data_IF_144661530247
#
_entry.id   IF_144661530247
#
_cell.length_a   1.000
_cell.length_b   1.000
_cell.length_c   1.000
_cell.angle_alpha   90.00
_cell.angle_beta   90.00
_cell.angle_gamma   90.00
#
_symmetry.space_group_name_H-M   'P 1'
#
loop_
_entity.id
_entity.type
_entity.pdbx_description
1 polymer ?
#
# COMPACT_ATOMS: atom_id res chain seq x y z
N UNK A 1 -2.95 1.80 -32.33
CA UNK A 1 -2.52 1.64 -31.16
C UNK A 1 -1.04 0.43 -31.27
N UNK A 2 -1.23 -0.01 -31.93
CA UNK A 2 0.45 -0.71 -32.47
C UNK A 2 1.29 0.13 -32.39
N UNK A 3 1.58 1.18 -32.85
CA UNK A 3 2.45 2.10 -33.52
C UNK A 3 2.79 3.01 -32.11
N UNK A 4 1.70 3.74 -31.52
CA UNK A 4 2.00 3.53 -29.88
C UNK A 4 2.38 3.04 -28.99
N UNK A 5 2.33 1.85 -28.73
CA UNK A 5 2.80 0.53 -28.53
C UNK A 5 4.38 0.66 -28.58
N UNK A 6 4.60 0.54 -30.19
CA UNK A 6 5.73 0.58 -30.51
C UNK A 6 6.89 1.98 -29.90
N UNK A 7 6.35 2.72 -30.39
CA UNK A 7 6.86 4.05 -29.95
C UNK A 7 7.25 3.92 -27.97
N UNK A 8 6.56 3.54 -27.73
CA UNK A 8 6.88 3.15 -26.05
C UNK A 8 7.69 2.35 -25.86
N UNK A 9 7.75 1.20 -26.92
CA UNK A 9 9.22 0.59 -26.49
C UNK A 9 10.33 1.24 -26.81
N UNK A 10 10.21 1.82 -27.79
CA UNK A 10 11.62 2.57 -28.39
C UNK A 10 12.18 3.87 -27.17
N UNK A 11 11.24 4.19 -26.38
CA UNK A 11 11.12 4.88 -25.54
C UNK A 11 11.90 4.08 -24.44
N UNK A 12 12.59 3.28 -24.49
CA UNK A 12 12.86 1.90 -23.57
C UNK A 12 12.17 2.18 -22.25
N UNK A 13 10.53 2.18 -21.96
CA UNK A 13 10.24 2.18 -20.72
C UNK A 13 9.77 0.44 -20.54
N UNK A 14 9.71 0.00 -19.13
CA UNK A 14 9.20 -1.26 -18.72
C UNK A 14 7.98 -2.07 -19.22
N UNK A 15 7.83 -2.97 -19.76
CA UNK A 15 6.89 -4.22 -19.64
C UNK A 15 5.54 -3.84 -19.15
N UNK A 16 5.59 -2.95 -17.82
CA UNK A 16 4.60 -3.57 -16.42
C UNK A 16 4.06 -2.06 -17.04
N UNK A 17 5.12 -0.88 -17.11
CA UNK A 17 4.48 0.05 -17.88
C UNK A 17 3.89 0.62 -18.30
N UNK A 18 4.05 -0.36 -19.60
CA UNK A 18 3.27 -0.19 -21.26
C UNK A 18 2.11 -0.84 -21.13
N UNK A 19 2.06 -2.14 -20.11
CA UNK A 19 0.82 -2.95 -20.35
C UNK A 19 -0.17 -2.04 -19.17
N UNK A 20 0.30 -1.77 -18.29
CA UNK A 20 -0.79 -0.62 -17.69
C UNK A 20 -1.45 0.73 -18.00
N UNK A 21 -0.36 1.35 -19.02
CA UNK A 21 -0.67 2.32 -19.72
C UNK A 21 -1.85 1.85 -20.87
N UNK A 22 -1.28 1.09 -21.83
CA UNK A 22 -2.51 0.50 -22.82
C UNK A 22 -3.72 -0.07 -22.34
N UNK A 23 -3.92 -0.88 -20.87
CA UNK A 23 -4.87 -1.24 -20.24
C UNK A 23 -5.87 -0.23 -19.98
N UNK A 24 -5.56 1.11 -19.62
CA UNK A 24 -5.84 2.69 -19.42
C UNK A 24 -6.60 2.79 -20.35
N UNK A 25 -5.84 3.17 -21.63
CA UNK A 25 -6.28 3.18 -22.86
C UNK A 25 -7.87 2.00 -23.57
N UNK A 26 -7.47 1.20 -23.18
CA UNK A 26 -8.02 -0.13 -23.51
C UNK A 26 -9.80 0.25 -22.84
N UNK A 27 -9.60 0.70 -21.50
CA UNK A 27 -10.76 0.88 -20.50
C UNK A 27 -11.42 2.49 -21.05
N UNK A 28 -10.45 3.79 -21.57
CA UNK A 28 -11.20 4.85 -22.11
C UNK A 28 -11.71 4.20 -23.68
N UNK A 29 -11.22 3.37 -24.67
CA UNK A 29 -11.61 3.29 -25.55
C UNK A 29 -13.03 2.25 -25.57
N UNK A 30 -13.38 1.28 -24.37
CA UNK A 30 -14.34 1.04 -24.17
C UNK A 30 -15.25 1.56 -23.61
N UNK A 31 -15.28 3.00 -22.88
CA UNK A 31 -16.13 4.04 -22.64
C UNK A 31 -16.60 4.73 -23.85
N UNK A 32 -15.64 4.86 -24.73
CA UNK A 32 -15.98 5.68 -25.60
C UNK A 32 -16.79 4.64 -26.52
N UNK A 33 -16.83 3.32 -27.07
CA UNK A 33 -17.84 2.39 -27.74
C UNK A 33 -19.31 2.48 -26.81
N UNK A 34 -19.27 2.14 -25.70
CA UNK A 34 -19.94 2.30 -25.05
C UNK A 34 -20.98 3.67 -25.21
N UNK A 35 -20.33 4.75 -25.38
CA UNK A 35 -21.40 6.07 -25.50
C UNK A 35 -21.41 6.61 -26.86
N UNK A 36 -21.08 5.32 -27.64
CA UNK A 36 -21.40 5.24 -29.39
C UNK A 36 -20.52 6.47 -30.24
N UNK A 37 -19.49 7.12 -29.42
CA UNK A 37 -18.36 7.54 -29.73
C UNK A 37 -17.71 7.29 -31.26
N UNK A 38 -17.25 5.96 -30.70
CA UNK A 38 -16.68 5.04 -32.40
C UNK A 38 -17.59 4.07 -31.71
N UNK A 39 -17.19 2.73 -32.89
CA UNK A 39 -17.94 2.03 -33.47
C UNK A 39 -17.20 0.56 -32.38
N UNK A 40 -16.07 0.50 -32.07
CA UNK A 40 -15.12 -0.78 -32.01
C UNK A 40 -13.81 0.23 -30.52
N UNK A 41 -13.10 -1.05 -30.21
CA UNK A 41 -11.93 -0.61 -29.65
C UNK A 41 -10.49 -1.44 -30.14
N UNK A 42 -9.58 -0.40 -30.55
CA UNK A 42 -8.25 -0.03 -31.05
C UNK A 42 -7.95 -0.95 -30.90
N UNK A 43 -7.28 -1.33 -28.85
CA UNK A 43 -6.47 -1.71 -28.14
C UNK A 43 -7.05 -3.43 -28.18
N UNK A 44 -7.86 -3.85 -28.76
CA UNK A 44 -8.59 -5.15 -28.00
C UNK A 44 -8.11 -6.31 -28.50
N UNK A 45 -7.23 -6.08 -30.22
CA UNK A 45 -6.55 -7.10 -31.09
C UNK A 45 -5.04 -7.01 -30.07
N UNK A 46 -4.57 -5.99 -28.96
CA UNK A 46 -2.92 -6.25 -28.52
C UNK A 46 -2.87 -6.79 -27.57
N UNK A 47 -2.41 -7.90 -27.64
CA UNK A 47 -1.82 -8.70 -26.19
C UNK A 47 -0.76 -7.99 -25.08
N UNK A 48 -1.05 -8.49 -24.48
CA UNK A 48 0.08 -7.64 -23.36
C UNK A 48 1.50 -8.17 -23.61
N UNK A 49 2.04 -7.46 -23.02
CA UNK A 49 3.98 -7.35 -23.69
C UNK A 49 4.35 -8.26 -22.43
N UNK A 50 5.27 -9.45 -22.69
CA UNK A 50 5.29 -10.25 -21.72
C UNK A 50 6.48 -9.44 -20.00
N UNK A 51 5.98 -9.94 -18.86
CA UNK A 51 6.59 -9.11 -17.88
C UNK A 51 7.03 -10.24 -17.06
N UNK A 52 8.67 -10.08 -16.97
CA UNK A 52 8.81 -10.82 -15.95
C UNK A 52 8.28 -10.96 -14.50
N UNK A 53 8.21 -11.47 -13.92
CA UNK A 53 8.00 -11.54 -11.84
C UNK A 53 8.78 -11.20 -11.56
N UNK A 54 8.89 -10.11 -11.23
CA UNK A 54 10.27 -10.05 -10.22
C UNK A 54 10.35 -10.78 -8.82
N UNK A 55 11.49 -10.77 -8.14
CA UNK A 55 11.44 -11.78 -6.81
C UNK A 55 10.90 -10.74 -5.84
N UNK A 56 9.95 -10.75 -4.65
CA UNK A 56 9.52 -10.00 -3.72
C UNK A 56 10.94 -9.79 -2.73
N UNK A 57 11.90 -8.80 -3.03
CA UNK A 57 12.64 -9.04 -1.69
C UNK A 57 12.03 -8.41 -0.54
N UNK A 58 12.00 -9.56 0.82
CA UNK A 58 11.19 -9.27 2.17
C UNK A 58 12.72 -9.23 3.51
N UNK A 59 12.34 -8.65 4.30
CA UNK A 59 13.27 -9.23 5.37
C UNK A 59 12.95 -10.81 6.08
N UNK A 60 14.09 -11.23 6.20
CA UNK A 60 14.32 -12.13 7.16
C UNK A 60 14.04 -11.47 8.78
N UNK A 61 14.46 -12.56 9.54
CA UNK A 61 13.86 -11.97 11.20
C UNK A 61 15.09 -11.78 11.22
N UNK A 62 16.40 -12.02 10.83
CA UNK A 62 17.57 -11.49 11.50
C UNK A 62 18.32 -10.00 10.50
N UNK A 63 17.91 -9.81 9.36
CA UNK A 63 17.55 -8.69 8.72
C UNK A 63 16.93 -7.61 10.05
N UNK A 64 15.34 -7.66 9.54
CA UNK A 64 15.04 -7.08 10.20
C UNK A 64 15.43 -6.85 12.45
N UNK A 65 15.36 -7.52 13.00
CA UNK A 65 16.53 -7.75 14.28
C UNK A 65 17.60 -6.70 13.81
N UNK A 66 18.48 -6.69 13.13
CA UNK A 66 19.79 -5.85 12.50
C UNK A 66 19.17 -4.55 12.61
N UNK A 67 18.10 -4.26 11.51
CA UNK A 67 17.59 -3.21 11.24
C UNK A 67 17.13 -2.30 12.50
N UNK A 68 16.64 -3.22 13.70
CA UNK A 68 15.93 -2.58 14.82
C UNK A 68 16.32 -2.28 15.94
N UNK A 69 18.27 -2.67 15.89
CA UNK A 69 19.09 -2.37 16.78
C UNK A 69 19.97 -1.40 16.10
N UNK A 70 19.63 -0.39 14.95
CA UNK A 70 20.28 0.81 14.74
C UNK A 70 19.76 1.93 15.45
N UNK A 71 18.68 1.64 15.69
CA UNK A 71 17.66 3.01 16.71
C UNK A 71 18.47 3.23 17.66
N UNK A 72 18.68 4.55 18.26
CA UNK A 72 18.96 4.81 19.23
C UNK A 72 17.79 5.01 20.42
N UNK A 73 18.51 5.55 21.56
CA UNK A 73 17.03 5.22 22.83
C UNK A 73 15.89 7.09 22.79
N UNK A 74 16.80 8.15 21.94
CA UNK A 74 15.96 9.00 21.57
C UNK A 74 14.93 8.64 20.41
N UNK A 75 15.48 7.35 19.42
CA UNK A 75 14.26 7.68 18.64
C UNK A 75 13.79 5.94 18.53
N UNK A 76 13.19 5.52 19.77
CA UNK A 76 12.35 4.81 20.38
C UNK A 76 11.26 5.05 19.64
N UNK A 77 10.26 6.25 19.58
CA UNK A 77 8.98 6.24 18.91
C UNK A 77 9.17 5.71 17.48
N UNK A 78 10.20 5.88 16.65
CA UNK A 78 10.56 5.08 14.92
C UNK A 78 10.25 4.05 14.95
N UNK A 79 11.63 3.32 16.10
CA UNK A 79 11.60 1.71 16.65
C UNK A 79 10.54 1.33 16.71
N UNK A 80 9.18 1.72 17.80
CA UNK A 80 8.49 0.94 17.92
C UNK A 80 7.40 1.53 16.45
N UNK A 81 7.31 2.42 15.69
CA UNK A 81 6.66 2.76 14.77
C UNK A 81 6.93 0.89 13.75
N UNK A 82 8.22 1.22 13.56
CA UNK A 82 8.44 -0.08 12.75
C UNK A 82 8.36 -1.66 12.95
N UNK A 83 7.92 -1.47 14.51
CA UNK A 83 7.63 -2.72 15.19
C UNK A 83 6.59 -2.96 15.15
N UNK A 84 5.85 -2.29 15.08
CA UNK A 84 3.96 -2.25 14.72
C UNK A 84 3.98 -2.80 13.77
N UNK A 85 4.79 -2.23 12.55
CA UNK A 85 4.33 -2.71 11.54
C UNK A 85 5.54 -3.89 10.47
N UNK A 86 5.90 -4.26 11.56
CA UNK A 86 6.14 -5.75 11.11
C UNK A 86 5.44 -6.47 11.44
N UNK A 87 4.91 -6.61 13.05
CA UNK A 87 3.96 -7.45 13.40
C UNK A 87 2.40 -7.61 12.82
N UNK A 88 2.22 -6.21 12.73
CA UNK A 88 1.02 -6.41 12.10
C UNK A 88 0.07 -6.22 10.28
N UNK A 89 1.38 -6.28 9.31
CA UNK A 89 1.62 -5.65 8.32
C UNK A 89 0.52 -5.18 7.50
N UNK A 90 0.01 -3.96 8.61
CA UNK A 90 -1.01 -2.94 8.33
C UNK A 90 -0.44 -1.99 7.73
N UNK A 91 -0.78 -0.95 6.16
CA UNK A 91 -0.25 -0.43 5.23
C UNK A 91 -0.20 1.07 6.10
N UNK A 92 1.19 1.52 5.27
CA UNK A 92 1.87 2.41 5.76
C UNK A 92 0.58 3.71 5.99
N UNK A 93 -0.41 3.70 5.61
CA UNK A 93 -1.79 4.93 5.90
C UNK A 93 -2.69 4.60 7.08
N UNK A 94 -2.43 2.92 7.20
CA UNK A 94 -3.25 2.73 8.47
C UNK A 94 -2.27 2.96 10.03
N UNK A 95 -1.00 3.00 9.18
CA UNK A 95 -0.31 2.79 10.81
C UNK A 95 -0.02 4.37 10.80
N UNK A 96 0.18 5.47 10.08
CA UNK A 96 0.40 6.61 10.45
C UNK A 96 -1.08 7.00 10.70
N UNK A 97 -2.05 6.50 11.10
CA UNK A 97 -3.57 6.71 11.26
C UNK A 97 -4.11 6.33 12.50
N UNK A 98 -3.00 5.06 13.79
CA UNK A 98 -3.44 4.71 14.60
C UNK A 98 -3.19 5.84 15.86
N UNK A 99 -4.62 5.98 16.51
CA UNK A 99 -4.93 6.64 17.77
C UNK A 99 -4.55 5.49 18.71
N UNK A 100 -4.76 5.93 20.10
CA UNK A 100 -4.54 5.13 21.63
C UNK A 100 -6.22 4.51 21.68
N UNK A 101 -6.79 5.23 21.14
CA UNK A 101 -8.63 4.07 20.81
C UNK A 101 -8.52 3.31 20.37
N UNK A 102 -7.70 3.43 19.46
CA UNK A 102 -7.29 1.66 18.33
C UNK A 102 -6.84 0.66 18.95
N UNK A 103 -6.46 1.10 19.95
CA UNK A 103 -5.24 -0.19 20.94
C UNK A 103 -6.21 -0.75 21.90
N UNK A 104 -6.77 -1.99 21.92
CA UNK A 104 -7.72 -2.88 22.65
C UNK A 104 -6.57 -3.70 23.55
N UNK A 105 -6.08 -2.91 24.78
CA UNK A 105 -4.72 -3.65 25.79
C UNK A 105 -5.09 -4.79 26.47
N UNK A 106 -6.76 -5.38 26.71
CA UNK A 106 -7.53 -5.93 27.39
C UNK A 106 -7.52 -7.06 26.46
N UNK A 107 -7.52 -7.10 25.39
CA UNK A 107 -7.63 -8.22 23.92
C UNK A 107 -6.63 -8.52 23.10
N UNK A 108 -5.40 -7.53 23.60
CA UNK A 108 -4.24 -7.39 22.97
C UNK A 108 -4.93 -7.56 21.59
N UNK A 109 -5.17 -6.04 20.93
CA UNK A 109 -5.88 -6.37 19.59
C UNK A 109 -5.75 -4.60 18.79
N UNK A 110 -5.28 -4.51 17.86
CA UNK A 110 -4.97 -3.09 17.42
C UNK A 110 -6.67 -3.51 16.18
N UNK A 111 -7.52 -2.06 16.70
CA UNK A 111 -8.34 -2.51 15.11
C UNK A 111 -8.11 -0.66 14.17
N UNK A 112 -8.18 -1.76 13.45
CA UNK A 112 -7.45 -0.20 11.83
C UNK A 112 -9.11 -0.73 11.19
N UNK A 113 -9.50 0.86 11.53
CA UNK A 113 -10.37 1.61 10.75
C UNK A 113 -10.50 3.24 10.18
N UNK A 114 -9.21 3.39 10.26
CA UNK A 114 -9.13 4.60 9.77
C UNK A 114 -7.53 4.39 8.90
N UNK A 115 -7.41 5.60 7.63
CA UNK A 115 -6.63 5.65 7.02
C UNK A 115 -6.00 7.18 6.48
N UNK A 116 -4.50 7.63 6.76
CA UNK A 116 -4.19 8.86 7.11
C UNK A 116 -3.82 8.91 4.81
N UNK A 117 -4.18 9.98 4.60
CA UNK A 117 -4.31 10.09 3.15
C UNK A 117 -3.54 11.71 2.83
N UNK A 118 -3.04 11.61 1.85
CA UNK A 118 -2.50 13.26 1.70
C UNK A 118 -3.65 13.82 0.58
N UNK A 119 -4.43 15.00 0.65
CA UNK A 119 -4.99 15.59 -0.62
C UNK A 119 -4.11 16.49 -1.39
N UNK A 120 -5.11 16.57 -2.70
CA UNK A 120 -4.44 17.04 -3.50
C UNK A 120 -4.05 18.44 -3.37
N UNK A 121 -4.09 19.11 -2.78
CA UNK A 121 -3.66 20.09 -2.08
C UNK A 121 -2.68 20.04 -1.06
N UNK A 122 -1.66 19.05 -0.54
CA UNK A 122 -1.11 18.42 -0.33
C UNK A 122 -1.52 18.34 1.51
N UNK A 123 -2.41 18.53 1.83
CA UNK A 123 -3.18 18.54 3.38
C UNK A 123 -3.31 17.16 3.84
N UNK A 124 -3.24 16.70 4.98
CA UNK A 124 -3.12 15.38 5.44
C UNK A 124 -4.57 15.04 6.14
N UNK A 125 -5.40 14.18 5.95
CA UNK A 125 -6.62 13.95 6.32
C UNK A 125 -6.76 12.38 6.77
N UNK A 126 -7.70 11.83 7.52
CA UNK A 126 -8.25 10.62 8.06
C UNK A 126 -9.51 10.55 7.19
N UNK A 127 -9.36 9.30 6.64
CA UNK A 127 -10.39 8.78 5.86
C UNK A 127 -10.61 7.16 6.49
N UNK A 128 -11.78 6.68 6.71
CA UNK A 128 -12.50 5.47 6.73
C UNK A 128 -11.89 4.52 5.60
N UNK A 129 -12.15 2.90 5.59
CA UNK A 129 -11.57 2.15 4.84
C UNK A 129 -12.68 2.38 3.94
N UNK A 130 -11.92 2.48 2.19
CA UNK A 130 -12.44 2.50 1.14
C UNK A 130 -13.83 1.02 1.19
N UNK A 131 -13.31 0.13 2.21
CA UNK A 131 -14.25 -1.53 1.69
C UNK A 131 -14.77 -1.82 3.08
N UNK A 132 -15.78 -2.31 3.36
CA UNK A 132 -16.06 -3.25 4.25
C UNK A 132 -14.80 -3.95 4.97
N UNK A 133 -14.42 -4.72 3.96
CA UNK A 133 -13.06 -5.46 4.10
C UNK A 133 -11.64 -4.64 4.93
N UNK A 134 -12.16 -3.72 4.66
CA UNK A 134 -11.04 -2.49 5.34
C UNK A 134 -11.02 -2.08 6.53
N UNK A 135 -12.15 -2.75 7.35
CA UNK A 135 -12.73 -2.55 8.85
C UNK A 135 -11.86 -4.13 9.48
N UNK A 136 -11.00 -4.08 10.24
CA UNK A 136 -10.37 -5.64 10.79
C UNK A 136 -10.03 -4.91 12.04
N UNK A 137 -9.91 -6.44 13.24
CA UNK A 137 -9.09 -6.42 14.43
C UNK A 137 -7.70 -7.02 13.71
N UNK A 138 -6.69 -6.74 14.50
CA UNK A 138 -5.37 -7.51 13.95
C UNK A 138 -4.82 -7.62 15.60
N UNK A 139 -4.89 -9.34 16.29
CA UNK A 139 -4.15 -9.41 17.31
C UNK A 139 -2.56 -9.35 17.04
N UNK A 140 -2.24 -9.30 18.12
CA UNK A 140 -1.33 -8.47 18.75
C UNK A 140 0.04 -9.01 19.75
N UNK A 141 0.68 -9.75 19.72
CA UNK A 141 1.59 -10.42 21.06
C UNK A 141 1.59 -9.74 21.77
N UNK A 142 1.77 -10.36 23.36
CA UNK A 142 1.42 -10.10 24.68
C UNK A 142 3.24 -8.74 24.57
N UNK A 143 4.34 -8.94 24.32
CA UNK A 143 5.31 -8.54 24.24
C UNK A 143 5.24 -6.73 23.68
N UNK A 144 4.15 -6.82 22.64
CA UNK A 144 3.74 -5.14 21.99
C UNK A 144 2.95 -5.15 22.76
N UNK A 145 1.77 -5.31 23.10
CA UNK A 145 0.88 -4.78 23.67
C UNK A 145 1.65 -3.92 25.41
N UNK A 146 2.61 -4.83 26.05
CA UNK A 146 3.16 -4.11 26.47
C UNK A 146 3.84 -2.88 26.49
N UNK A 147 4.67 -3.45 25.22
CA UNK A 147 5.56 -1.93 25.08
C UNK A 147 4.65 -0.68 25.03
N UNK A 148 3.28 -1.30 24.37
CA UNK A 148 2.86 0.18 23.60
C UNK A 148 2.28 0.66 24.70
N UNK A 149 2.02 0.09 25.57
CA UNK A 149 0.73 0.33 27.40
C UNK A 149 2.15 1.09 27.90
N UNK A 150 3.69 0.65 28.28
CA UNK A 150 4.57 1.25 28.43
C UNK A 150 4.58 2.84 27.86
N UNK A 151 4.93 2.75 26.26
CA UNK A 151 4.96 3.87 25.94
C UNK A 151 4.01 4.84 26.03
N UNK A 152 2.25 4.62 26.16
CA UNK A 152 1.42 5.59 26.28
C UNK A 152 1.39 6.60 27.74
N UNK A 153 2.38 5.47 28.52
CA UNK A 153 1.77 5.94 29.97
C UNK A 153 2.80 6.79 30.16
N UNK A 154 4.12 7.32 29.33
CA UNK A 154 5.32 7.56 29.66
C UNK A 154 4.95 9.50 28.93
#
# INVERSE_FOLDING_TARGET
MEIFRQTLIKKNLEASTINRLMAQLSKLFNTAVKQGFRPDNPCLALRKLPESPQPIHYWTLDEFNTFMSLFEVEEYPYQLFFKVAFSTGMRKGELLALTWEDVDFSRQTINVNKTLVRLPDGQMSFHPPKTKSGYRSITIHKSLTQELQAWRYK
#
